data_IF_157814112256
#
_entry.id   IF_157814112256
#
_cell.length_a   1.000
_cell.length_b   1.000
_cell.length_c   1.000
_cell.angle_alpha   90.00
_cell.angle_beta   90.00
_cell.angle_gamma   90.00
#
_symmetry.space_group_name_H-M   'P 1'
#
loop_
_entity.id
_entity.type
_entity.pdbx_description
1 polymer ?
#
# COMPACT_ATOMS: atom_id res chain seq x y z
N UNK A 1 -9.77 21.05 -2.45
CA UNK A 1 -8.85 20.97 -3.11
C UNK A 1 -9.83 21.18 -4.71
N UNK A 2 -9.77 22.18 -5.52
CA UNK A 2 -10.10 22.12 -7.28
C UNK A 2 -9.88 20.90 -7.70
N UNK A 3 -11.03 20.31 -7.80
CA UNK A 3 -10.55 19.13 -9.17
C UNK A 3 -10.40 19.51 -9.98
N UNK A 4 -8.58 19.77 -10.52
CA UNK A 4 -8.01 19.65 -11.32
C UNK A 4 -7.44 18.41 -12.33
N UNK A 5 -7.98 18.57 -13.71
CA UNK A 5 -7.45 17.49 -14.28
C UNK A 5 -6.13 17.47 -14.67
N UNK A 6 -5.10 17.27 -13.80
CA UNK A 6 -3.42 17.30 -13.91
C UNK A 6 -3.09 16.66 -14.92
N UNK A 7 -3.56 16.11 -15.60
CA UNK A 7 -3.16 15.50 -16.83
C UNK A 7 -3.06 16.31 -17.96
N UNK A 8 -4.41 16.72 -18.47
CA UNK A 8 -4.89 18.05 -19.41
C UNK A 8 -4.04 18.95 -19.31
N UNK A 9 -4.01 20.09 -17.64
CA UNK A 9 -2.93 20.94 -17.59
C UNK A 9 -1.67 20.46 -17.80
N UNK A 10 -1.26 19.72 -17.36
CA UNK A 10 0.55 19.66 -18.44
C UNK A 10 0.61 19.46 -19.75
N UNK A 11 -0.29 18.78 -20.03
CA UNK A 11 0.10 19.04 -21.82
C UNK A 11 -0.20 20.82 -22.38
N UNK A 12 -1.68 21.28 -21.92
CA UNK A 12 -1.32 22.32 -22.17
C UNK A 12 -0.62 23.63 -21.58
N UNK A 13 0.25 23.32 -20.89
CA UNK A 13 1.67 23.91 -20.12
C UNK A 13 2.73 24.26 -21.21
N UNK A 14 2.52 22.47 -21.78
CA UNK A 14 3.89 22.48 -22.66
C UNK A 14 3.62 23.42 -23.60
N UNK A 15 2.52 22.86 -24.54
CA UNK A 15 2.38 23.31 -25.68
C UNK A 15 2.23 24.80 -25.67
N UNK A 16 1.27 25.57 -24.44
CA UNK A 16 1.75 26.86 -24.66
C UNK A 16 3.28 27.68 -24.23
N UNK A 17 4.16 27.08 -23.72
CA UNK A 17 5.06 27.07 -23.31
C UNK A 17 6.05 27.12 -24.83
N UNK A 18 5.79 26.23 -25.11
CA UNK A 18 6.99 25.89 -26.66
C UNK A 18 6.30 27.11 -27.31
N UNK A 19 5.04 27.20 -27.64
CA UNK A 19 4.64 28.35 -28.66
C UNK A 19 5.22 29.47 -28.15
N UNK A 20 5.14 30.30 -27.15
CA UNK A 20 5.79 31.56 -26.18
C UNK A 20 7.26 31.29 -26.77
N UNK A 21 7.75 30.25 -26.43
CA UNK A 21 9.12 29.92 -26.61
C UNK A 21 9.62 30.48 -27.71
N UNK A 22 8.72 29.84 -28.64
CA UNK A 22 9.24 30.09 -30.20
C UNK A 22 8.95 31.36 -31.06
N UNK A 23 7.69 32.19 -30.56
CA UNK A 23 7.19 32.87 -31.05
C UNK A 23 7.47 34.64 -29.96
N UNK A 24 7.32 34.56 -28.84
CA UNK A 24 7.44 35.89 -28.37
C UNK A 24 8.09 35.54 -26.96
N UNK A 25 9.76 34.73 -27.07
CA UNK A 25 10.40 34.49 -25.41
C UNK A 25 10.71 35.21 -24.73
N UNK A 26 10.63 36.93 -25.48
CA UNK A 26 10.95 38.21 -24.23
C UNK A 26 10.15 38.69 -24.29
N UNK A 27 8.84 38.43 -24.51
CA UNK A 27 7.64 39.40 -24.37
C UNK A 27 7.12 39.04 -22.69
N UNK A 28 7.01 39.74 -22.07
CA UNK A 28 6.32 39.21 -20.82
C UNK A 28 4.58 39.40 -20.81
N UNK A 29 3.89 37.92 -20.58
CA UNK A 29 2.53 38.36 -20.77
C UNK A 29 2.13 38.42 -19.11
N UNK A 30 1.21 39.41 -18.40
CA UNK A 30 0.48 39.48 -17.01
C UNK A 30 1.73 39.71 -16.33
N UNK A 31 2.69 39.85 -15.88
CA UNK A 31 3.59 39.70 -15.04
C UNK A 31 4.61 38.59 -15.07
N UNK A 32 4.66 37.94 -15.71
CA UNK A 32 5.18 36.72 -15.80
C UNK A 32 5.84 36.81 -17.64
N UNK A 33 7.43 36.01 -17.05
CA UNK A 33 7.90 35.80 -17.93
C UNK A 33 7.94 34.18 -18.83
N UNK A 34 8.54 33.69 -19.93
CA UNK A 34 8.62 32.50 -20.79
C UNK A 34 9.17 31.54 -19.89
N UNK A 35 10.53 32.46 -19.60
CA UNK A 35 11.64 31.25 -18.47
C UNK A 35 10.70 31.37 -16.97
N UNK A 36 10.25 31.93 -16.63
CA UNK A 36 9.80 31.66 -15.36
C UNK A 36 8.22 30.50 -15.47
N UNK A 37 7.72 31.00 -16.08
CA UNK A 37 6.81 29.52 -16.71
C UNK A 37 7.43 27.95 -16.93
N UNK A 38 8.33 28.30 -17.65
CA UNK A 38 9.08 26.85 -17.77
C UNK A 38 9.91 26.00 -16.59
N UNK A 39 9.96 27.20 -15.74
CA UNK A 39 10.61 26.66 -13.96
C UNK A 39 9.38 26.36 -13.32
N UNK A 40 8.02 27.13 -13.20
CA UNK A 40 7.16 26.01 -12.66
C UNK A 40 6.62 24.91 -13.26
N UNK A 41 6.84 24.64 -14.49
CA UNK A 41 6.41 23.30 -15.18
C UNK A 41 7.79 22.37 -14.88
N UNK A 42 8.49 22.73 -14.95
CA UNK A 42 9.85 21.68 -14.16
C UNK A 42 10.12 21.77 -13.09
N UNK A 43 9.60 22.28 -11.99
CA UNK A 43 9.18 22.41 -10.73
C UNK A 43 7.86 21.22 -10.41
N UNK A 44 6.71 21.91 -10.85
CA UNK A 44 5.28 20.57 -10.85
C UNK A 44 6.18 19.25 -12.02
N UNK A 45 6.91 19.06 -12.57
CA UNK A 45 7.35 17.70 -12.82
C UNK A 45 8.17 17.31 -11.99
N UNK A 46 9.17 17.98 -11.23
CA UNK A 46 9.57 17.20 -10.54
C UNK A 46 8.93 16.66 -8.63
N UNK A 47 7.73 17.14 -9.00
CA UNK A 47 7.01 16.90 -7.66
C UNK A 47 6.57 15.56 -7.99
N UNK A 48 6.01 15.75 -9.40
CA UNK A 48 5.57 14.77 -10.00
C UNK A 48 6.64 13.05 -9.60
N UNK A 49 7.80 13.50 -10.17
CA UNK A 49 8.77 12.54 -10.22
C UNK A 49 8.84 12.00 -8.49
N UNK A 50 9.31 12.78 -7.44
CA UNK A 50 9.25 12.77 -6.40
C UNK A 50 7.75 11.49 -5.85
N UNK A 51 7.11 12.27 -5.85
CA UNK A 51 5.63 11.20 -5.74
C UNK A 51 5.42 9.67 -6.08
N UNK A 52 6.48 9.37 -7.59
CA UNK A 52 6.78 8.18 -7.98
C UNK A 52 7.61 7.47 -6.98
N UNK A 53 8.71 8.13 -6.77
CA UNK A 53 9.58 7.72 -5.96
C UNK A 53 9.06 7.61 -4.51
N UNK A 54 8.37 8.00 -4.00
CA UNK A 54 8.10 7.66 -2.65
C UNK A 54 7.00 6.48 -2.45
N UNK A 55 6.18 6.69 -3.60
CA UNK A 55 5.02 5.24 -4.09
C UNK A 55 6.07 3.94 -4.55
N UNK A 56 7.20 4.04 -4.96
CA UNK A 56 8.10 2.88 -5.35
C UNK A 56 8.48 2.56 -3.83
N UNK A 57 8.81 3.05 -2.84
CA UNK A 57 9.46 3.13 -1.65
C UNK A 57 8.39 2.41 -0.79
N UNK A 58 7.03 2.89 -0.68
CA UNK A 58 6.27 2.42 0.08
C UNK A 58 5.85 0.62 -0.64
N UNK A 59 5.63 1.02 -1.78
CA UNK A 59 5.13 -0.33 -1.91
C UNK A 59 6.41 -1.70 -1.48
N UNK A 60 7.47 -1.02 -1.45
CA UNK A 60 8.99 -2.07 -1.00
C UNK A 60 8.77 -2.08 0.58
N UNK A 61 8.43 -1.25 1.36
CA UNK A 61 8.31 -1.26 2.79
C UNK A 61 7.09 -2.07 2.66
N UNK A 62 6.10 -1.70 2.11
CA UNK A 62 4.47 -3.00 2.44
C UNK A 62 5.02 -4.58 2.16
N UNK A 63 5.77 -5.16 1.01
CA UNK A 63 6.49 -6.02 0.94
C UNK A 63 7.64 -6.36 1.93
N UNK A 64 8.46 -5.56 2.45
CA UNK A 64 9.06 -6.00 3.42
C UNK A 64 8.34 -6.55 5.10
N UNK A 65 7.09 -5.55 5.23
CA UNK A 65 6.45 -5.66 6.33
C UNK A 65 5.42 -6.92 5.98
N UNK A 66 4.98 -7.63 4.99
CA UNK A 66 4.21 -8.80 4.73
C UNK A 66 5.32 -9.73 5.00
N UNK A 67 6.06 -9.43 4.59
CA UNK A 67 7.10 -10.92 4.62
C UNK A 67 7.48 -11.46 6.13
N UNK A 68 7.90 -10.01 6.54
CA UNK A 68 8.04 -10.08 7.99
C UNK A 68 6.81 -10.54 9.12
N UNK A 69 5.16 -10.36 8.72
CA UNK A 69 3.93 -11.14 9.03
C UNK A 69 3.68 -12.50 8.75
N UNK A 70 4.11 -12.99 7.66
CA UNK A 70 4.46 -14.16 7.22
C UNK A 70 5.53 -15.20 7.83
N UNK A 71 6.19 -14.78 8.47
CA UNK A 71 7.12 -15.27 9.39
C UNK A 71 6.65 -15.33 10.45
N UNK A 72 6.27 -14.40 10.49
CA UNK A 72 5.43 -13.83 12.10
C UNK A 72 4.27 -15.09 12.71
N UNK A 73 3.00 -14.98 11.58
CA UNK A 73 2.41 -16.20 11.63
C UNK A 73 2.78 -17.54 11.87
N UNK A 74 4.44 -18.09 11.17
CA UNK A 74 4.44 -19.13 10.99
C UNK A 74 5.19 -19.29 12.92
N UNK A 75 5.48 -18.71 12.89
CA UNK A 75 5.87 -18.44 14.54
C UNK A 75 4.71 -18.92 15.82
N UNK A 76 3.77 -17.90 15.58
CA UNK A 76 3.02 -17.94 15.71
C UNK A 76 1.71 -19.13 15.85
N UNK A 77 1.85 -19.89 14.92
CA UNK A 77 1.34 -21.57 14.92
C UNK A 77 2.21 -22.41 15.61
N UNK A 78 3.44 -22.35 15.52
CA UNK A 78 4.37 -22.93 16.31
C UNK A 78 4.14 -22.91 17.64
N UNK A 79 4.24 -21.42 18.01
CA UNK A 79 3.47 -21.52 19.38
C UNK A 79 2.35 -22.33 20.02
N UNK A 80 1.10 -21.71 18.87
CA UNK A 80 -0.31 -22.59 19.56
C UNK A 80 -0.10 -23.87 19.48
N UNK A 81 0.75 -24.62 18.38
CA UNK A 81 0.91 -26.21 18.26
C UNK A 81 1.60 -26.62 19.99
N UNK A 82 2.95 -25.47 20.02
CA UNK A 82 3.34 -26.45 21.76
C UNK A 82 2.73 -26.05 22.61
N UNK A 83 1.34 -24.93 22.62
CA UNK A 83 0.60 -24.65 23.89
C UNK A 83 -0.03 -25.94 24.14
N UNK A 84 -0.89 -26.25 22.97
CA UNK A 84 -1.14 -27.58 22.53
C UNK A 84 -1.11 -29.03 23.25
N UNK A 85 0.23 -28.91 22.58
CA UNK A 85 1.02 -30.65 22.87
C UNK A 85 1.76 -30.12 24.48
N UNK A 86 1.80 -29.01 25.15
CA UNK A 86 2.12 -28.80 26.59
C UNK A 86 1.26 -29.40 27.80
N UNK A 87 2.10 -30.69 28.34
CA UNK A 87 1.38 -30.99 29.88
C UNK A 87 0.37 -30.60 30.41
N UNK A 88 0.96 -29.29 30.97
CA UNK A 88 0.52 -28.24 31.55
C UNK A 88 -0.68 -27.50 31.41
N UNK A 89 -0.65 -27.19 30.15
CA UNK A 89 -1.58 -26.47 29.51
C UNK A 89 -2.54 -27.14 28.77
N UNK A 90 -2.23 -27.16 27.49
CA UNK A 90 -3.04 -28.59 26.54
C UNK A 90 -3.93 -27.60 25.48
N UNK A 91 -4.54 -28.43 24.45
CA UNK A 91 -5.69 -27.62 23.68
C UNK A 91 -7.07 -27.08 24.89
N UNK A 92 -7.20 -27.58 25.89
CA UNK A 92 -8.32 -27.37 26.48
C UNK A 92 -8.28 -26.47 27.58
N UNK A 93 -6.45 -25.70 27.82
CA UNK A 93 -6.52 -24.94 29.33
C UNK A 93 -7.29 -23.53 28.64
N UNK A 94 -7.07 -23.21 29.92
CA UNK A 94 -7.67 -21.54 29.91
C UNK A 94 -6.62 -20.45 28.86
N UNK A 95 -5.67 -20.86 28.83
CA UNK A 95 -4.22 -20.42 28.48
C UNK A 95 -4.66 -20.28 26.28
N UNK A 96 -4.65 -21.19 26.02
CA UNK A 96 -5.00 -21.93 25.09
C UNK A 96 -6.10 -20.91 23.80
N UNK A 97 -7.49 -20.83 24.95
CA UNK A 97 -8.22 -20.16 24.75
C UNK A 97 -8.30 -18.67 24.92
N UNK A 98 -7.23 -17.97 25.52
CA UNK A 98 -7.15 -16.32 26.11
C UNK A 98 -6.11 -16.09 24.83
N UNK A 99 -5.35 -17.19 23.90
CA UNK A 99 -4.08 -16.62 22.71
C UNK A 99 -5.53 -16.76 21.58
N UNK A 100 -6.76 -16.84 21.79
CA UNK A 100 -7.55 -16.57 20.64
C UNK A 100 -7.79 -18.09 19.73
N UNK A 101 -7.36 -19.12 20.11
CA UNK A 101 -7.75 -20.55 19.60
C UNK A 101 -8.74 -21.07 20.23
N UNK A 102 -9.11 -21.74 19.44
CA UNK A 102 -10.86 -22.31 19.65
C UNK A 102 -10.39 -24.05 20.36
N UNK A 103 -10.92 -23.80 22.28
CA UNK A 103 -10.38 -24.65 22.87
C UNK A 103 -10.95 -26.54 22.22
N UNK A 104 -10.92 -27.39 22.78
CA UNK A 104 -10.86 -28.60 21.89
C UNK A 104 -12.75 -28.76 22.71
N UNK A 105 -12.54 -28.60 24.18
CA UNK A 105 -14.66 -28.44 24.35
C UNK A 105 -14.85 -27.48 23.71
N UNK A 106 -14.72 -26.58 23.38
CA UNK A 106 -15.53 -25.40 22.41
C UNK A 106 -16.11 -26.02 20.99
N UNK A 107 -14.78 -26.65 20.39
CA UNK A 107 -14.69 -27.10 18.66
C UNK A 107 -16.52 -28.40 18.63
N UNK A 108 -17.61 -27.76 18.42
CA UNK A 108 -18.50 -28.32 17.77
C UNK A 108 -18.42 -29.18 16.89
N UNK A 109 -18.11 -30.44 17.42
CA UNK A 109 -17.89 -31.56 16.60
C UNK A 109 -18.97 -32.19 15.43
N UNK A 110 -19.67 -30.67 14.93
CA UNK A 110 -20.81 -31.20 14.22
C UNK A 110 -20.62 -31.15 12.67
N UNK A 111 -19.97 -31.37 11.89
CA UNK A 111 -19.68 -31.54 10.69
C UNK A 111 -19.55 -33.51 10.24
N UNK A 112 -20.70 -34.39 10.06
CA UNK A 112 -20.52 -35.72 10.23
C UNK A 112 -20.91 -35.73 8.18
N UNK A 113 -19.68 -35.78 7.77
CA UNK A 113 -19.50 -36.19 6.04
C UNK A 113 -20.45 -37.57 5.73
N UNK A 114 -21.74 -37.60 5.58
CA UNK A 114 -21.82 -38.69 5.16
C UNK A 114 -21.82 -39.39 4.00
N UNK A 115 -20.79 -40.12 3.70
CA UNK A 115 -20.42 -41.21 2.72
C UNK A 115 -21.71 -41.22 1.41
N UNK A 116 -21.60 -41.00 0.65
CA UNK A 116 -21.83 -41.51 -0.94
C UNK A 116 -21.85 -42.72 -0.90
N UNK A 117 -22.96 -43.52 -0.89
CA UNK A 117 -23.15 -44.68 -0.54
C UNK A 117 -22.89 -44.78 -2.76
N UNK A 118 -22.17 -46.46 -2.96
CA UNK A 118 -21.79 -46.60 -4.28
C UNK A 118 -22.99 -46.15 -5.12
#
# INVERSE_FOLDING_TARGET
MANVNVKRVKEQCNVMNDAWFEGAKDVEFNGTTQSQFDADIVAAAAADAAIDDLEAQLKLQREARDDMYAALDEKRSKVGQGVAGNPDFGNDSPLYGAMGFVRKSERKSGLTKKKKTP
#
